data_IF_770589660709
#
_entry.id   IF_770589660709
#
_cell.length_a   1.000
_cell.length_b   1.000
_cell.length_c   1.000
_cell.angle_alpha   90.00
_cell.angle_beta   90.00
_cell.angle_gamma   90.00
#
_symmetry.space_group_name_H-M   'P 1'
#
loop_
_entity.id
_entity.type
_entity.pdbx_description
1 polymer ?
#
# COMPACT_ATOMS: atom_id res chain seq x y z
N UNK A 1 -18.28 49.73 48.91
CA UNK A 1 -17.97 48.17 48.83
C UNK A 1 -18.53 47.29 48.14
N UNK A 2 -18.46 47.57 46.60
CA UNK A 2 -19.14 46.29 46.06
C UNK A 2 -18.18 46.31 44.79
N UNK A 3 -17.59 45.20 44.24
CA UNK A 3 -16.85 44.75 42.96
C UNK A 3 -17.30 43.57 42.88
N UNK A 4 -18.33 43.14 42.78
CA UNK A 4 -18.93 41.67 42.75
C UNK A 4 -19.41 41.10 41.31
N UNK A 5 -19.94 42.43 40.55
CA UNK A 5 -20.56 41.88 39.20
C UNK A 5 -19.80 42.28 37.66
N UNK A 6 -18.78 42.39 38.26
CA UNK A 6 -17.94 42.78 36.88
C UNK A 6 -17.05 40.92 36.75
N UNK A 7 -16.56 41.02 37.95
CA UNK A 7 -15.60 39.40 37.85
C UNK A 7 -16.89 38.54 38.00
N UNK A 8 -18.27 38.45 38.39
CA UNK A 8 -18.67 37.37 37.94
C UNK A 8 -19.28 37.74 36.00
N UNK A 9 -19.87 38.91 36.04
CA UNK A 9 -20.06 38.23 34.37
C UNK A 9 -18.85 38.29 33.24
N UNK A 10 -17.32 38.36 33.87
CA UNK A 10 -16.16 38.06 32.83
C UNK A 10 -15.72 36.27 33.58
N UNK A 11 -16.26 35.88 34.92
CA UNK A 11 -16.30 34.19 35.08
C UNK A 11 -17.25 33.74 33.98
N UNK A 12 -18.67 34.55 33.63
CA UNK A 12 -19.72 33.41 33.50
C UNK A 12 -19.69 33.62 31.82
N UNK A 13 -18.81 34.65 31.39
CA UNK A 13 -18.29 34.41 29.85
C UNK A 13 -17.21 33.45 29.31
N UNK A 14 -16.44 33.13 30.89
CA UNK A 14 -15.53 32.18 30.42
C UNK A 14 -15.91 31.04 30.46
N UNK A 15 -17.17 30.54 29.80
CA UNK A 15 -17.60 29.04 29.45
C UNK A 15 -17.16 28.75 28.13
N UNK A 16 -15.66 28.95 28.18
CA UNK A 16 -14.61 28.13 27.20
C UNK A 16 -15.57 26.98 26.04
N UNK A 17 -16.07 26.95 25.89
CA UNK A 17 -16.25 25.66 25.15
C UNK A 17 -15.31 24.72 23.80
N UNK A 18 -14.13 25.46 24.61
CA UNK A 18 -13.08 24.96 23.89
C UNK A 18 -12.65 23.19 24.27
N UNK A 19 -13.09 23.02 25.16
CA UNK A 19 -12.70 21.38 25.65
C UNK A 19 -13.81 20.73 24.44
N UNK A 20 -15.17 21.46 24.29
CA UNK A 20 -15.96 20.71 23.72
C UNK A 20 -15.40 20.79 21.91
N UNK A 21 -15.09 21.96 22.13
CA UNK A 21 -14.40 21.47 20.38
C UNK A 21 -13.60 21.33 19.95
N UNK A 22 -12.25 20.82 21.14
CA UNK A 22 -11.49 20.54 20.88
C UNK A 22 -11.62 18.80 21.04
N UNK A 23 -12.54 18.31 21.58
CA UNK A 23 -12.86 16.85 21.72
C UNK A 23 -13.08 16.50 20.40
N UNK A 24 -14.13 17.59 20.00
CA UNK A 24 -14.85 17.22 18.31
C UNK A 24 -13.98 17.20 17.25
N UNK A 25 -12.69 17.73 17.53
CA UNK A 25 -11.53 17.89 16.91
C UNK A 25 -10.65 16.45 16.78
N UNK A 26 -10.75 15.87 17.91
CA UNK A 26 -10.01 14.58 18.01
C UNK A 26 -10.53 13.60 17.33
N UNK A 27 -12.05 13.71 17.55
CA UNK A 27 -12.63 12.30 16.89
C UNK A 27 -13.10 12.76 15.27
N UNK A 28 -12.80 13.85 14.85
CA UNK A 28 -12.78 13.95 13.17
C UNK A 28 -11.47 13.63 12.82
N UNK A 29 -10.77 13.89 13.63
CA UNK A 29 -8.93 13.58 12.89
C UNK A 29 -8.67 11.97 13.19
N UNK A 30 -9.56 11.66 13.79
CA UNK A 30 -9.54 9.60 14.35
C UNK A 30 -10.29 8.95 12.89
N UNK A 31 -11.34 9.44 12.56
CA UNK A 31 -12.13 9.32 11.77
C UNK A 31 -11.32 9.59 9.90
N UNK A 32 -10.29 10.38 9.95
CA UNK A 32 -9.74 10.70 8.58
C UNK A 32 -8.37 9.91 8.63
N UNK A 33 -7.80 9.53 9.98
CA UNK A 33 -6.67 8.84 10.04
C UNK A 33 -6.61 7.56 9.11
N UNK A 34 -8.00 6.67 8.55
CA UNK A 34 -7.64 5.74 8.14
C UNK A 34 -8.06 6.16 6.50
N UNK A 35 -8.24 7.39 6.01
CA UNK A 35 -8.14 7.87 4.52
C UNK A 35 -6.88 7.76 4.38
N UNK A 36 -5.47 8.47 5.11
CA UNK A 36 -4.55 8.52 4.60
C UNK A 36 -3.42 7.20 4.72
N UNK A 37 -3.76 6.01 5.44
CA UNK A 37 -2.87 5.07 5.69
C UNK A 37 -2.67 4.50 4.20
N UNK A 38 -3.60 4.72 3.03
CA UNK A 38 -3.07 4.06 1.75
C UNK A 38 -2.27 4.73 0.80
N UNK A 39 -2.42 6.20 1.04
CA UNK A 39 -1.45 7.12 0.71
C UNK A 39 0.16 7.42 0.96
N UNK A 40 0.34 6.56 2.32
CA UNK A 40 1.81 6.31 2.53
C UNK A 40 2.54 4.78 2.49
N UNK A 41 1.30 4.29 1.76
CA UNK A 41 1.83 2.86 1.28
C UNK A 41 2.60 3.57 -0.01
N UNK A 42 3.90 3.86 -0.31
CA UNK A 42 4.16 3.97 -1.68
C UNK A 42 4.64 3.22 -2.44
N UNK A 43 4.84 2.67 -3.74
CA UNK A 43 5.49 2.08 -4.65
C UNK A 43 6.04 0.71 -4.26
N UNK A 44 7.21 1.08 -3.37
CA UNK A 44 8.11 0.21 -2.52
C UNK A 44 6.96 -0.59 -1.52
N UNK A 45 6.24 -0.17 -1.22
CA UNK A 45 5.48 -1.50 -0.35
C UNK A 45 4.63 -2.03 -0.68
N UNK A 46 4.50 -1.68 -2.07
CA UNK A 46 3.71 -2.44 -2.72
C UNK A 46 4.48 -3.99 -3.44
N UNK A 47 5.25 -3.61 -3.59
CA UNK A 47 6.85 -4.41 -3.93
C UNK A 47 7.35 -5.52 -3.09
N UNK A 48 7.61 -4.84 -1.60
CA UNK A 48 7.66 -5.49 -0.34
C UNK A 48 6.85 -6.25 0.37
N UNK A 49 5.27 -6.10 0.13
CA UNK A 49 3.74 -7.04 0.31
C UNK A 49 4.31 -7.71 -0.49
N UNK A 50 4.24 -7.93 -1.94
CA UNK A 50 4.48 -9.14 -2.84
C UNK A 50 5.48 -9.71 -2.68
N UNK A 51 6.01 -9.18 -2.35
CA UNK A 51 7.74 -10.02 -1.63
C UNK A 51 7.21 -11.19 -0.89
N UNK A 52 6.91 -10.48 0.04
CA UNK A 52 6.98 -10.95 1.37
C UNK A 52 5.64 -12.30 1.59
N UNK A 53 4.53 -11.57 0.85
CA UNK A 53 3.41 -12.83 1.20
C UNK A 53 2.79 -13.08 -0.09
N UNK A 54 3.27 -12.95 -0.92
CA UNK A 54 3.72 -13.45 -2.64
C UNK A 54 3.57 -14.90 -2.40
N UNK A 55 3.33 -16.19 -3.21
CA UNK A 55 3.68 -17.19 -3.42
C UNK A 55 4.64 -16.93 -4.64
N UNK A 56 6.07 -17.83 -4.62
CA UNK A 56 7.14 -17.39 -5.40
C UNK A 56 6.88 -18.81 -6.26
N UNK A 57 7.17 -18.59 -7.65
CA UNK A 57 7.68 -19.31 -8.65
C UNK A 57 8.46 -20.26 -9.03
N UNK A 58 8.65 -21.26 -8.21
CA UNK A 58 9.75 -21.97 -7.83
C UNK A 58 11.17 -21.25 -7.34
N UNK A 59 12.41 -21.02 -8.11
CA UNK A 59 13.22 -20.02 -7.93
C UNK A 59 13.29 -18.58 -9.14
N UNK A 60 12.61 -18.41 -9.97
CA UNK A 60 11.71 -17.66 -10.73
C UNK A 60 11.38 -16.53 -10.51
N UNK A 61 11.86 -15.11 -10.65
CA UNK A 61 11.28 -13.68 -10.63
C UNK A 61 9.54 -13.42 -10.73
N UNK A 62 8.93 -14.72 -10.74
CA UNK A 62 7.77 -14.72 -11.20
C UNK A 62 6.93 -14.68 -9.48
N UNK A 63 5.99 -14.28 -9.55
CA UNK A 63 5.40 -14.14 -7.90
C UNK A 63 3.63 -14.26 -8.42
N UNK A 64 2.81 -15.06 -7.52
CA UNK A 64 1.51 -15.32 -7.46
C UNK A 64 1.33 -14.44 -6.24
N UNK A 65 0.72 -13.55 -6.65
CA UNK A 65 -0.22 -12.44 -5.37
C UNK A 65 -1.86 -11.92 -6.09
N UNK A 66 -2.94 -12.78 -4.89
CA UNK A 66 -4.25 -12.21 -4.91
C UNK A 66 -5.29 -12.28 -6.44
N UNK A 67 -4.51 -13.89 -7.02
CA UNK A 67 -4.95 -13.77 -8.09
C UNK A 67 -4.53 -13.06 -9.43
N UNK A 68 -3.15 -12.36 -9.15
CA UNK A 68 -2.43 -11.74 -10.58
C UNK A 68 -0.97 -12.49 -10.69
N UNK A 69 -0.55 -12.55 -11.65
CA UNK A 69 1.32 -12.91 -11.36
C UNK A 69 1.68 -11.49 -11.21
N UNK A 70 3.01 -11.41 -10.77
CA UNK A 70 3.72 -10.44 -10.59
C UNK A 70 5.28 -10.82 -11.17
N UNK A 71 5.83 -9.64 -12.32
CA UNK A 71 7.53 -9.60 -12.29
C UNK A 71 7.99 -8.80 -11.31
N UNK A 72 8.97 -8.95 -10.77
CA UNK A 72 9.85 -7.77 -10.82
C UNK A 72 11.01 -7.62 -11.42
N UNK A 73 10.48 -5.78 -11.79
CA UNK A 73 11.99 -5.06 -12.57
C UNK A 73 12.40 -4.12 -11.90
N UNK A 74 13.48 -4.04 -12.44
CA UNK A 74 14.65 -3.19 -11.69
C UNK A 74 14.04 -2.23 -11.76
N UNK A 75 13.41 -1.30 -12.63
CA UNK A 75 13.26 -0.05 -12.76
C UNK A 75 11.81 0.30 -12.07
N UNK A 76 10.74 -0.37 -12.13
CA UNK A 76 9.48 -0.20 -11.94
C UNK A 76 9.29 -1.26 -10.52
N UNK A 77 9.81 -1.47 -10.37
CA UNK A 77 9.73 -2.69 -9.03
C UNK A 77 8.85 -3.80 -9.10
N UNK A 78 7.38 -3.98 -8.82
CA UNK A 78 6.98 -5.54 -8.80
C UNK A 78 5.71 -5.05 -10.04
N UNK A 79 5.74 -5.70 -10.75
CA UNK A 79 4.81 -5.40 -12.27
C UNK A 79 4.16 -7.11 -11.82
N UNK A 80 2.59 -6.06 -12.26
CA UNK A 80 1.32 -7.19 -12.72
C UNK A 80 1.27 -7.27 -14.37
N UNK A 81 1.79 -8.74 -14.53
CA UNK A 81 1.26 -9.44 -15.81
C UNK A 81 0.17 -9.41 -16.13
N UNK A 82 -0.25 -8.76 -17.83
CA UNK A 82 -1.59 -8.57 -18.23
C UNK A 82 -2.11 -10.17 -19.01
N UNK A 83 -3.23 -10.21 -19.08
CA UNK A 83 -3.82 -11.08 -20.08
C UNK A 83 -2.71 -12.18 -20.03
N UNK A 84 -2.54 -13.41 -18.52
CA UNK A 84 -1.83 -14.03 -18.33
C UNK A 84 -2.77 -15.30 -18.40
N UNK A 85 -2.84 -16.76 -18.54
CA UNK A 85 -3.45 -17.72 -18.53
C UNK A 85 -3.03 -18.55 -17.11
N UNK A 86 -3.59 -17.92 -16.05
CA UNK A 86 -2.94 -18.51 -15.00
C UNK A 86 -3.02 -19.74 -14.35
N UNK A 87 -4.10 -20.27 -15.40
CA UNK A 87 -3.44 -22.44 -14.97
C UNK A 87 -2.92 -22.87 -15.60
N UNK A 88 -1.96 -22.49 -16.73
CA UNK A 88 -1.20 -22.76 -16.96
C UNK A 88 0.03 -22.19 -17.58
N UNK A 89 0.19 -21.22 -16.47
CA UNK A 89 1.57 -20.65 -16.55
C UNK A 89 2.66 -21.11 -15.64
N UNK A 90 3.45 -21.26 -16.18
CA UNK A 90 4.91 -22.21 -15.90
C UNK A 90 6.37 -20.86 -15.88
N UNK A 91 7.20 -21.03 -14.89
CA UNK A 91 8.54 -20.73 -15.61
C UNK A 91 9.53 -21.36 -15.78
N UNK A 92 11.15 -20.57 -16.64
CA UNK A 92 11.85 -21.53 -16.73
C UNK A 92 12.94 -21.67 -15.75
N UNK A 93 12.63 -22.89 -14.81
CA UNK A 93 13.74 -22.94 -13.86
C UNK A 93 14.60 -24.13 -14.03
N UNK A 94 15.72 -23.08 -14.62
CA UNK A 94 17.06 -24.33 -14.69
C UNK A 94 17.74 -23.29 -13.90
N UNK A 95 17.59 -22.54 -12.83
CA UNK A 95 19.10 -22.37 -12.24
C UNK A 95 19.57 -21.20 -12.69
N UNK A 96 19.45 -20.65 -13.47
CA UNK A 96 20.57 -19.61 -14.56
C UNK A 96 19.67 -18.35 -14.22
N UNK A 97 20.49 -17.27 -14.13
CA UNK A 97 20.01 -15.92 -14.04
C UNK A 97 19.17 -15.39 -15.40
N UNK A 98 19.10 -16.29 -16.15
CA UNK A 98 18.73 -15.62 -17.74
C UNK A 98 17.21 -16.48 -17.38
N UNK A 99 17.22 -17.06 -16.99
CA UNK A 99 16.09 -17.99 -17.29
C UNK A 99 14.85 -18.25 -16.01
N UNK A 100 15.37 -17.56 -15.00
CA UNK A 100 14.75 -17.05 -14.10
C UNK A 100 14.17 -15.74 -14.49
N UNK A 101 13.75 -15.07 -15.18
CA UNK A 101 13.31 -13.41 -16.24
C UNK A 101 12.06 -14.38 -16.86
N UNK A 102 12.24 -15.69 -17.35
CA UNK A 102 11.49 -15.98 -18.48
C UNK A 102 10.03 -16.80 -17.70
N UNK A 103 8.65 -16.76 -17.94
CA UNK A 103 7.40 -17.11 -17.87
C UNK A 103 6.81 -17.16 -19.69
N UNK A 104 6.63 -18.60 -18.82
CA UNK A 104 5.44 -18.54 -20.04
C UNK A 104 3.72 -19.30 -19.82
N UNK A 105 2.63 -19.13 -20.67
CA UNK A 105 1.75 -19.79 -20.73
C UNK A 105 1.03 -20.20 -22.04
N UNK A 106 0.22 -20.84 -22.14
CA UNK A 106 -0.62 -21.78 -23.43
C UNK A 106 -0.53 -20.47 -24.19
N UNK A 107 -0.62 -19.20 -24.32
CA UNK A 107 -0.40 -18.36 -25.30
C UNK A 107 1.05 -17.67 -25.56
N UNK A 108 1.25 -17.17 -24.33
CA UNK A 108 2.66 -16.09 -24.59
C UNK A 108 3.69 -16.91 -23.64
N UNK A 109 4.78 -15.63 -23.98
CA UNK A 109 6.24 -15.78 -23.37
C UNK A 109 6.15 -14.12 -22.54
N UNK A 110 6.53 -14.30 -21.27
CA UNK A 110 6.59 -13.39 -20.60
C UNK A 110 7.84 -13.17 -20.22
N UNK A 111 8.85 -11.88 -20.14
CA UNK A 111 10.12 -11.88 -19.98
C UNK A 111 9.93 -10.31 -18.93
N UNK A 112 10.80 -10.77 -17.57
CA UNK A 112 11.10 -10.20 -16.43
C UNK A 112 11.84 -8.42 -16.41
N UNK A 113 12.88 -8.90 -17.28
CA UNK A 113 13.93 -8.05 -18.18
C UNK A 113 13.34 -7.67 -19.73
N UNK A 114 13.25 -6.32 -19.51
CA UNK A 114 13.18 -5.51 -20.74
C UNK A 114 14.54 -4.73 -20.59
N UNK A 115 15.98 -5.25 -21.15
CA UNK A 115 17.04 -4.62 -21.74
C UNK A 115 16.50 -3.48 -21.99
N UNK A 116 16.43 -2.46 -21.58
CA UNK A 116 15.68 -1.51 -22.56
C UNK A 116 17.59 -1.03 -23.45
#
# INVERSE_FOLDING_TARGET
MKSNNLDDIIKKKKTSNTSFYFKLAVIVFAMLAPFFIPYMIGSDGKSYEIKTNGEQYGTSNFFKYQGKIYVFTLNDGMQALENVDMETFKTLNSGDYYTKNIGLDKNNVYFGNVIS
#
